data_IF_592375178751
#
_entry.id   IF_592375178751
#
_cell.length_a   1.000
_cell.length_b   1.000
_cell.length_c   1.000
_cell.angle_alpha   90.00
_cell.angle_beta   90.00
_cell.angle_gamma   90.00
#
_symmetry.space_group_name_H-M   'P 1'
#
loop_
_entity.id
_entity.type
_entity.pdbx_description
1 polymer ?
#
# COMPACT_ATOMS: atom_id res chain seq x y z
N UNK A 1 -15.62 -19.89 -29.14
CA UNK A 1 -16.24 -19.60 -28.20
C UNK A 1 -15.91 -19.70 -26.93
N UNK A 2 -14.79 -18.99 -26.22
CA UNK A 2 -13.97 -19.36 -25.28
C UNK A 2 -15.11 -19.64 -23.91
N UNK A 3 -15.48 -20.54 -23.28
CA UNK A 3 -16.19 -20.04 -21.81
C UNK A 3 -15.50 -19.23 -21.50
N UNK A 4 -16.08 -17.65 -20.78
CA UNK A 4 -15.27 -17.38 -19.86
C UNK A 4 -15.86 -17.45 -18.41
N UNK A 5 -14.87 -18.92 -17.90
CA UNK A 5 -14.72 -19.12 -16.44
C UNK A 5 -14.85 -17.83 -15.61
N UNK A 6 -15.64 -17.62 -15.02
CA UNK A 6 -16.62 -16.93 -13.74
C UNK A 6 -15.18 -16.98 -12.75
N UNK A 7 -14.51 -15.99 -12.77
CA UNK A 7 -13.44 -16.54 -11.61
C UNK A 7 -13.41 -16.06 -10.17
N UNK A 8 -13.48 -17.22 -9.48
CA UNK A 8 -13.82 -17.40 -7.93
C UNK A 8 -12.67 -16.82 -7.35
N UNK A 9 -12.88 -16.71 -5.70
CA UNK A 9 -12.10 -15.78 -4.87
C UNK A 9 -11.08 -16.71 -4.35
N UNK A 10 -11.31 -17.61 -4.76
CA UNK A 10 -9.76 -18.58 -4.31
C UNK A 10 -8.79 -18.23 -5.78
N UNK A 11 -9.63 -18.21 -7.06
CA UNK A 11 -8.43 -18.10 -8.39
C UNK A 11 -8.05 -16.45 -8.02
N UNK A 12 -8.42 -15.62 -7.75
CA UNK A 12 -8.31 -14.41 -6.98
C UNK A 12 -7.12 -14.00 -5.84
N UNK A 13 -7.44 -15.44 -4.77
CA UNK A 13 -6.60 -15.44 -3.94
C UNK A 13 -5.21 -15.92 -4.09
N UNK A 14 -4.91 -16.91 -5.20
CA UNK A 14 -3.98 -17.75 -5.99
C UNK A 14 -3.26 -16.34 -6.87
N UNK A 15 -4.09 -15.73 -7.21
CA UNK A 15 -2.86 -14.35 -7.93
C UNK A 15 -2.81 -13.81 -7.48
N UNK A 16 -3.09 -12.92 -6.42
CA UNK A 16 -3.01 -12.62 -5.12
C UNK A 16 -1.48 -12.82 -4.49
N UNK A 17 -1.53 -14.12 -4.43
CA UNK A 17 -0.04 -14.82 -3.24
C UNK A 17 1.30 -15.06 -4.66
N UNK A 18 0.88 -14.95 -6.23
CA UNK A 18 1.66 -14.66 -7.20
C UNK A 18 2.41 -13.58 -7.13
N UNK A 19 1.01 -12.62 -7.42
CA UNK A 19 1.84 -11.09 -7.26
C UNK A 19 2.66 -10.67 -6.16
N UNK A 20 1.95 -11.25 -4.72
CA UNK A 20 2.68 -11.03 -3.49
C UNK A 20 4.50 -11.56 -3.62
N UNK A 21 4.53 -12.64 -4.34
CA UNK A 21 5.89 -13.25 -4.33
C UNK A 21 6.72 -12.35 -5.51
N UNK A 22 5.78 -11.76 -5.95
CA UNK A 22 7.36 -10.82 -6.99
C UNK A 22 7.02 -9.63 -6.36
N UNK A 23 5.70 -8.94 -5.83
CA UNK A 23 6.38 -7.43 -4.91
C UNK A 23 7.31 -7.86 -3.72
N UNK A 24 7.56 -8.87 -3.17
CA UNK A 24 8.56 -9.31 -2.19
C UNK A 24 10.26 -9.53 -2.99
N UNK A 25 10.08 -9.89 -4.04
CA UNK A 25 11.23 -9.63 -4.84
C UNK A 25 11.50 -8.43 -5.51
N UNK A 26 10.77 -7.04 -5.88
CA UNK A 26 10.98 -5.99 -5.80
C UNK A 26 11.32 -5.46 -4.74
N UNK A 27 10.73 -5.59 -3.66
CA UNK A 27 10.85 -5.27 -2.49
C UNK A 27 12.20 -5.21 -1.96
N UNK A 28 13.04 -6.96 -2.21
CA UNK A 28 14.87 -6.87 -1.58
C UNK A 28 15.26 -6.35 -2.44
N UNK A 29 15.04 -6.00 -4.05
CA UNK A 29 15.85 -4.83 -4.51
C UNK A 29 16.05 -3.50 -4.02
N UNK A 30 14.51 -3.31 -3.93
CA UNK A 30 14.51 -2.22 -3.41
C UNK A 30 15.45 -1.76 -1.93
N UNK A 31 15.14 -2.92 -1.05
CA UNK A 31 16.09 -2.78 0.58
C UNK A 31 17.87 -2.44 0.23
N UNK A 32 17.77 -3.80 -0.93
CA UNK A 32 19.27 -3.26 -1.07
C UNK A 32 19.74 -1.85 -1.87
N UNK A 33 19.00 -1.32 -2.08
CA UNK A 33 19.50 0.03 -3.26
C UNK A 33 18.74 1.34 -1.52
N UNK A 34 18.45 0.72 -1.09
CA UNK A 34 18.18 1.60 0.58
C UNK A 34 19.48 1.64 0.92
N UNK A 35 20.19 0.51 1.05
CA UNK A 35 21.23 0.58 2.21
C UNK A 35 23.03 1.15 1.09
N UNK A 36 22.62 0.87 -0.17
CA UNK A 36 23.55 1.83 -0.79
C UNK A 36 23.53 3.57 -0.80
N UNK A 37 25.05 3.86 -0.23
CA UNK A 37 25.01 5.19 -0.25
C UNK A 37 24.83 6.27 -1.90
N UNK A 38 24.94 5.59 -2.78
CA UNK A 38 24.77 6.03 -4.12
C UNK A 38 23.59 6.42 -5.11
N UNK A 39 22.53 5.69 -3.96
CA UNK A 39 21.09 5.68 -4.77
C UNK A 39 20.06 6.72 -3.79
N UNK A 40 21.34 7.61 -3.35
CA UNK A 40 20.11 9.12 -2.82
C UNK A 40 19.42 9.15 -3.09
N UNK A 41 18.03 9.57 -2.85
CA UNK A 41 16.78 10.17 -3.66
C UNK A 41 17.58 11.50 -3.82
N UNK A 42 17.02 11.78 -5.20
CA UNK A 42 17.62 13.56 -5.54
C UNK A 42 15.95 14.33 -5.07
N UNK A 43 15.80 15.86 -4.81
CA UNK A 43 14.89 16.55 -4.01
C UNK A 43 14.74 16.78 -5.74
N UNK A 44 13.16 16.54 -6.05
CA UNK A 44 12.72 16.74 -6.96
C UNK A 44 11.92 18.66 -6.66
N UNK A 45 11.94 19.01 -7.79
CA UNK A 45 11.70 20.75 -7.98
C UNK A 45 10.76 20.96 -8.30
N UNK A 46 9.85 19.58 -8.71
CA UNK A 46 8.41 19.49 -9.86
C UNK A 46 7.51 19.68 -7.81
N UNK A 47 6.65 21.31 -8.62
CA UNK A 47 5.60 21.30 -7.32
C UNK A 47 6.41 22.08 -6.25
N UNK A 48 7.31 22.45 -6.22
CA UNK A 48 7.91 23.19 -4.44
C UNK A 48 6.99 23.52 -3.74
N UNK A 49 5.79 24.10 -3.89
CA UNK A 49 4.64 24.50 -3.09
C UNK A 49 3.99 23.58 -2.14
N UNK A 50 4.01 22.25 -2.63
CA UNK A 50 3.73 21.38 -1.88
C UNK A 50 4.52 20.41 -0.91
N UNK A 51 5.75 20.96 -1.00
CA UNK A 51 6.65 20.01 0.28
C UNK A 51 7.75 19.64 -0.07
N UNK A 52 9.35 19.45 0.13
CA UNK A 52 10.05 18.76 -0.25
C UNK A 52 9.49 17.41 -1.30
N UNK A 53 9.97 16.89 -1.94
CA UNK A 53 9.42 15.64 -2.73
C UNK A 53 10.88 15.36 -3.33
N UNK A 54 10.99 14.14 -3.23
CA UNK A 54 11.95 12.86 -3.69
C UNK A 54 11.54 12.09 -5.19
N UNK A 55 12.13 11.82 -6.07
CA UNK A 55 12.39 11.09 -7.07
C UNK A 55 13.47 10.49 -6.93
N UNK A 56 13.07 8.98 -6.31
CA UNK A 56 13.34 7.49 -6.33
C UNK A 56 13.95 7.09 -8.04
N UNK A 57 14.77 6.42 -8.03
CA UNK A 57 14.98 5.83 -9.30
C UNK A 57 14.74 4.50 -9.07
N UNK A 58 14.61 3.11 -7.94
CA UNK A 58 14.25 2.54 -7.57
C UNK A 58 12.67 2.59 -8.28
N UNK A 59 11.70 3.52 -7.79
CA UNK A 59 9.96 2.88 -8.24
C UNK A 59 10.11 2.86 -9.80
N UNK A 60 11.39 3.68 -10.87
CA UNK A 60 11.12 3.42 -11.64
C UNK A 60 11.55 1.35 -12.14
N UNK A 61 12.32 1.36 -11.18
CA UNK A 61 13.20 -0.28 -11.70
C UNK A 61 11.73 -1.41 -10.94
N UNK A 62 11.04 -0.99 -9.85
CA UNK A 62 9.95 -1.80 -9.31
C UNK A 62 8.81 -1.54 -10.42
N UNK A 63 8.59 -0.50 -11.06
CA UNK A 63 7.34 -0.41 -11.84
C UNK A 63 7.44 -1.45 -13.27
N UNK A 64 8.85 -1.30 -13.99
CA UNK A 64 9.17 -1.78 -14.91
C UNK A 64 9.06 -3.97 -14.28
N UNK A 65 10.06 -3.86 -13.47
CA UNK A 65 9.86 -5.34 -13.00
C UNK A 65 8.36 -5.72 -13.16
N UNK A 66 7.68 -5.26 -12.19
CA UNK A 66 6.48 -5.65 -11.85
C UNK A 66 5.62 -5.90 -13.04
N UNK A 67 5.65 -4.63 -13.70
CA UNK A 67 4.70 -4.80 -15.43
C UNK A 67 4.86 -5.59 -16.06
N UNK A 68 6.34 -6.30 -16.05
CA UNK A 68 6.82 -7.00 -16.75
C UNK A 68 6.58 -8.65 -16.25
N UNK A 69 6.65 -8.83 -15.02
CA UNK A 69 6.32 -9.93 -14.78
C UNK A 69 5.00 -9.98 -14.34
N UNK A 70 4.04 -9.44 -13.88
CA UNK A 70 2.68 -9.32 -14.05
C UNK A 70 1.62 -9.74 -15.38
N UNK A 71 2.55 -8.99 -16.54
CA UNK A 71 2.02 -9.41 -17.89
C UNK A 71 2.38 -10.78 -18.06
N UNK A 72 3.04 -11.07 -17.72
CA UNK A 72 3.41 -12.81 -17.97
C UNK A 72 2.42 -13.71 -17.64
N UNK A 73 1.51 -13.49 -15.98
CA UNK A 73 0.89 -14.36 -15.53
C UNK A 73 -0.52 -13.13 -15.50
N UNK A 74 -1.18 -12.60 -16.08
CA UNK A 74 -2.61 -12.05 -16.12
C UNK A 74 -2.85 -10.81 -17.16
N UNK A 75 -2.48 -11.67 -18.66
CA UNK A 75 -2.27 -11.24 -19.64
C UNK A 75 -3.08 -10.60 -19.97
N UNK A 76 -4.47 -10.60 -19.78
CA UNK A 76 -5.66 -9.78 -19.96
C UNK A 76 -5.94 -7.98 -18.73
N UNK A 77 -5.38 -8.04 -17.86
CA UNK A 77 -5.18 -7.10 -17.43
C UNK A 77 -4.41 -5.68 -17.64
N UNK A 78 -4.81 -4.74 -17.63
CA UNK A 78 -4.28 -3.52 -18.08
C UNK A 78 -3.27 -2.83 -16.64
N UNK A 79 -2.02 -1.64 -17.01
CA UNK A 79 -2.14 -1.23 -16.09
C UNK A 79 -2.18 0.25 -16.27
N UNK A 80 -2.88 0.76 -14.96
CA UNK A 80 -2.97 1.90 -14.85
C UNK A 80 -1.99 3.04 -13.96
N UNK A 81 -1.39 3.39 -15.27
CA UNK A 81 -0.32 4.56 -14.67
C UNK A 81 -0.82 6.38 -13.83
N UNK A 82 -1.82 6.40 -15.16
CA UNK A 82 -3.07 7.76 -15.00
C UNK A 82 -3.90 7.05 -15.09
N UNK A 83 -5.46 7.24 -14.49
CA UNK A 83 -6.56 6.80 -14.51
C UNK A 83 -6.98 6.72 -16.14
N UNK A 84 -7.13 5.54 -16.28
CA UNK A 84 -7.69 5.04 -17.64
C UNK A 84 -9.09 6.09 -17.97
N UNK A 85 -8.43 7.10 -19.40
CA UNK A 85 -9.82 8.06 -19.68
C UNK A 85 -11.46 7.52 -20.40
N UNK A 86 -10.67 6.31 -20.75
CA UNK A 86 -12.12 5.29 -21.15
C UNK A 86 -11.93 4.08 -20.58
N UNK A 87 -12.53 3.61 -19.87
CA UNK A 87 -13.35 1.85 -19.22
C UNK A 87 -14.20 1.42 -19.72
N UNK A 88 -14.24 0.69 -19.52
CA UNK A 88 -15.24 -0.77 -19.81
C UNK A 88 -15.42 -1.29 -18.95
N UNK A 89 -16.76 -1.63 -18.45
CA UNK A 89 -17.31 -2.42 -17.31
C UNK A 89 -16.61 -3.41 -17.46
N UNK A 90 -15.71 -4.23 -16.35
CA UNK A 90 -15.03 -5.49 -16.89
C UNK A 90 -13.91 -5.20 -16.62
N UNK A 91 -13.75 -4.68 -17.25
CA UNK A 91 -11.91 -4.12 -17.83
C UNK A 91 -11.07 -4.34 -16.33
N UNK A 92 -9.60 -4.94 -16.29
CA UNK A 92 -8.90 -5.06 -15.09
C UNK A 92 -7.85 -3.88 -14.84
N UNK A 93 -7.04 -3.19 -14.22
CA UNK A 93 -5.97 -2.69 -14.50
C UNK A 93 -5.04 -3.12 -12.70
N UNK A 94 -3.97 -2.98 -12.99
CA UNK A 94 -2.77 -2.94 -12.23
C UNK A 94 -2.57 -1.75 -11.48
N UNK A 95 -2.63 -1.26 -10.46
CA UNK A 95 -1.79 -0.42 -10.05
C UNK A 95 -1.08 -1.07 -9.16
N UNK A 96 0.54 -0.25 -9.89
CA UNK A 96 2.17 -0.46 -9.20
C UNK A 96 1.89 0.74 -8.11
N UNK A 97 2.08 1.12 -7.01
CA UNK A 97 2.67 1.83 -5.75
C UNK A 97 4.14 1.90 -6.16
N UNK A 98 4.69 3.64 -6.15
CA UNK A 98 5.67 3.65 -6.02
C UNK A 98 6.26 3.60 -4.55
N UNK A 99 7.04 3.57 -4.27
CA UNK A 99 8.02 3.79 -2.84
C UNK A 99 6.79 4.95 -1.49
N UNK A 100 5.82 4.14 -0.76
CA UNK A 100 5.17 4.51 0.05
C UNK A 100 6.18 4.66 1.34
N UNK A 101 6.08 5.98 2.10
CA UNK A 101 7.17 6.38 3.05
C UNK A 101 8.31 6.76 2.49
N UNK A 102 8.54 7.53 1.38
CA UNK A 102 9.61 8.20 1.20
C UNK A 102 10.25 8.39 1.96
N UNK A 103 10.49 9.53 2.73
CA UNK A 103 10.85 9.90 3.56
C UNK A 103 11.52 8.64 4.48
N UNK A 104 10.80 7.76 5.04
CA UNK A 104 11.36 6.62 5.71
C UNK A 104 12.32 6.26 5.02
N UNK A 105 12.40 5.98 3.58
CA UNK A 105 13.23 4.76 2.83
C UNK A 105 14.28 5.97 2.98
N UNK A 106 14.57 7.43 2.34
CA UNK A 106 15.78 8.00 2.40
C UNK A 106 16.05 8.05 3.84
N UNK A 107 15.59 8.29 4.91
CA UNK A 107 16.17 8.27 6.23
C UNK A 107 16.70 6.78 6.20
N UNK A 108 16.60 5.42 5.97
CA UNK A 108 16.75 4.09 5.93
C UNK A 108 16.12 3.74 7.80
N UNK A 109 14.77 4.26 7.38
CA UNK A 109 13.82 3.85 8.31
C UNK A 109 13.18 2.43 7.84
N UNK A 110 12.72 1.40 8.49
CA UNK A 110 11.79 0.45 8.18
C UNK A 110 10.91 0.30 7.90
N UNK A 111 10.59 1.11 8.15
CA UNK A 111 8.67 1.57 7.95
C UNK A 111 8.18 2.66 6.51
N UNK A 112 8.19 1.80 5.57
CA UNK A 112 8.29 1.81 3.94
C UNK A 112 7.89 0.63 3.10
N UNK A 113 6.70 0.56 2.21
CA UNK A 113 6.30 -0.24 1.53
C UNK A 113 6.24 0.09 0.33
N UNK A 114 5.92 -1.36 -0.67
CA UNK A 114 6.08 -1.60 -2.20
C UNK A 114 4.71 -2.59 -1.89
N UNK A 115 3.26 -1.78 -3.21
CA UNK A 115 2.42 -2.08 -3.26
C UNK A 115 1.95 -2.15 -4.72
N UNK A 116 0.85 -3.15 -4.74
CA UNK A 116 0.21 -3.40 -6.11
C UNK A 116 -1.52 -3.50 -5.29
N UNK A 117 -2.16 -3.29 -6.44
CA UNK A 117 -3.49 -3.25 -6.41
C UNK A 117 -4.21 -3.70 -7.63
N UNK A 118 -5.20 -4.84 -8.06
CA UNK A 118 -6.20 -4.68 -8.65
C UNK A 118 -7.17 -3.99 -8.92
N UNK A 119 -7.30 -3.33 -10.03
CA UNK A 119 -9.02 -2.78 -9.89
C UNK A 119 -9.61 -3.25 -11.08
N UNK A 120 -10.91 -3.66 -10.94
CA UNK A 120 -12.25 -3.38 -11.55
C UNK A 120 -13.01 -2.73 -11.94
N UNK A 121 -13.38 -1.92 -13.47
CA UNK A 121 -14.13 -1.38 -13.43
C UNK A 121 -15.62 -1.77 -13.22
N UNK A 122 -16.40 -0.82 -12.37
CA UNK A 122 -17.59 -1.22 -12.58
C UNK A 122 -18.72 -0.60 -13.71
N UNK A 123 -20.13 -0.70 -13.63
CA UNK A 123 -20.89 0.13 -14.58
C UNK A 123 -20.84 1.15 -14.70
N UNK A 124 -20.69 2.03 -13.49
CA UNK A 124 -20.54 3.34 -13.13
C UNK A 124 -19.12 4.00 -13.67
N UNK A 125 -18.33 2.96 -14.01
CA UNK A 125 -17.24 3.77 -14.34
C UNK A 125 -16.09 4.03 -13.36
N UNK A 126 -16.64 3.27 -11.88
CA UNK A 126 -15.54 3.20 -10.80
C UNK A 126 -14.86 2.55 -10.38
N UNK A 127 -13.44 2.28 -10.41
CA UNK A 127 -12.40 1.67 -9.99
C UNK A 127 -13.05 0.84 -8.78
N UNK A 128 -13.09 -0.72 -8.14
CA UNK A 128 -13.48 -1.34 -7.49
C UNK A 128 -12.19 -1.80 -6.96
N UNK A 129 -11.22 -2.23 -6.06
CA UNK A 129 -10.44 -2.73 -5.66
C UNK A 129 -10.29 -4.34 -5.91
N UNK A 130 -10.07 -5.55 -6.53
CA UNK A 130 -10.46 -6.95 -6.23
C UNK A 130 -9.08 -7.56 -5.72
N UNK A 131 -8.06 -6.97 -5.45
CA UNK A 131 -6.74 -7.59 -4.96
C UNK A 131 -6.29 -6.26 -4.41
N UNK A 132 -5.51 -6.66 -3.07
CA UNK A 132 -4.50 -5.49 -2.38
C UNK A 132 -3.30 -6.02 -1.75
N UNK A 133 -2.07 -5.49 -1.96
CA UNK A 133 -1.26 -6.61 -1.65
C UNK A 133 -0.24 -4.93 -0.92
N UNK A 134 0.27 -5.22 0.05
CA UNK A 134 1.37 -4.26 0.94
C UNK A 134 2.26 -5.49 1.13
N UNK A 135 3.55 -4.39 0.73
CA UNK A 135 4.87 -5.39 1.56
C UNK A 135 5.69 -4.59 2.16
N UNK A 136 5.91 -4.73 3.47
CA UNK A 136 6.69 -3.79 4.17
C UNK A 136 8.16 -4.44 4.10
N UNK A 137 9.35 -4.51 3.55
CA UNK A 137 10.43 -4.79 3.14
C UNK A 137 11.74 -5.22 4.40
N UNK A 138 11.54 -4.44 4.85
CA UNK A 138 12.58 -4.03 6.32
C UNK A 138 12.13 -4.92 7.12
N UNK A 139 10.85 -4.91 7.39
CA UNK A 139 10.00 -5.60 8.47
C UNK A 139 9.52 -7.53 8.02
N UNK A 140 10.38 -7.76 6.89
CA UNK A 140 9.53 -8.99 6.61
C UNK A 140 7.81 -9.25 6.83
N UNK A 141 7.38 -8.15 6.35
CA UNK A 141 5.47 -8.27 6.63
C UNK A 141 4.67 -8.12 5.20
N UNK A 142 3.63 -8.92 5.05
CA UNK A 142 3.23 -8.55 3.54
C UNK A 142 1.84 -8.98 4.07
N UNK A 143 1.06 -7.93 3.51
CA UNK A 143 -0.43 -8.35 3.56
C UNK A 143 -1.12 -8.41 2.50
N UNK A 144 -1.74 -9.24 2.32
CA UNK A 144 -2.57 -9.54 0.57
C UNK A 144 -4.25 -10.01 1.26
N UNK A 145 -5.05 -9.19 0.48
CA UNK A 145 -6.81 -9.28 0.72
C UNK A 145 -7.08 -9.63 -1.15
N UNK A 146 -7.82 -10.44 -1.29
CA UNK A 146 -8.75 -10.86 -2.29
C UNK A 146 -10.32 -10.50 -2.21
N UNK A 147 -10.85 -10.07 -2.97
CA UNK A 147 -12.33 -9.80 -3.05
C UNK A 147 -12.98 -11.46 -2.91
N UNK A 148 -13.85 -11.15 -1.89
CA UNK A 148 -14.65 -12.76 -1.40
C UNK A 148 -13.83 -13.78 -0.40
N UNK A 149 -12.36 -13.82 -0.29
CA UNK A 149 -11.52 -14.73 -0.05
C UNK A 149 -10.21 -14.29 1.24
N UNK A 150 -11.37 -12.77 1.23
CA UNK A 150 -10.46 -12.04 2.83
C UNK A 150 -9.10 -11.98 3.06
N UNK A 151 -8.81 -11.40 3.77
CA UNK A 151 -7.50 -10.75 4.13
C UNK A 151 -6.04 -11.55 4.79
N UNK A 152 -4.75 -11.95 4.77
CA UNK A 152 -3.96 -12.28 5.22
C UNK A 152 -3.17 -11.68 5.23
N UNK A 153 -2.14 -11.74 6.78
CA UNK A 153 -0.76 -11.21 7.15
C UNK A 153 0.18 -12.27 6.94
N UNK A 154 1.41 -12.00 6.11
CA UNK A 154 2.48 -12.85 6.21
C UNK A 154 3.31 -12.36 6.74
N UNK A 155 4.20 -12.72 7.53
CA UNK A 155 5.39 -12.44 8.09
C UNK A 155 6.52 -13.33 8.69
N UNK A 156 7.58 -13.54 7.74
CA UNK A 156 9.07 -13.55 7.07
C UNK A 156 9.59 -13.59 8.72
N UNK A 157 10.52 -14.22 9.52
CA UNK A 157 11.42 -14.36 10.18
C UNK A 157 12.71 -15.34 9.84
N UNK A 158 13.67 -14.81 10.50
CA UNK A 158 14.87 -15.64 10.29
C UNK A 158 14.82 -17.00 11.17
N UNK A 159 13.66 -17.37 11.87
CA UNK A 159 13.04 -18.55 12.08
C UNK A 159 12.43 -19.17 11.59
N UNK A 160 11.42 -18.78 10.53
CA UNK A 160 10.72 -18.81 9.65
C UNK A 160 9.30 -17.83 9.24
N UNK A 161 8.30 -18.91 8.65
CA UNK A 161 7.32 -18.09 8.19
C UNK A 161 5.79 -17.87 8.86
N UNK A 162 5.20 -17.12 9.22
CA UNK A 162 3.97 -17.06 9.79
C UNK A 162 2.64 -16.71 8.82
N UNK A 163 1.71 -16.88 9.07
CA UNK A 163 0.52 -16.76 8.74
C UNK A 163 -0.82 -16.52 9.42
N UNK A 164 -1.55 -15.14 9.56
CA UNK A 164 -2.08 -14.90 10.10
C UNK A 164 -3.62 -14.33 9.47
N UNK A 165 -4.86 -14.95 9.76
CA UNK A 165 -5.68 -14.09 9.25
C UNK A 165 -5.74 -12.57 9.56
N UNK A 166 -6.52 -11.57 9.06
CA UNK A 166 -6.10 -10.43 9.12
C UNK A 166 -7.65 -10.14 10.18
N UNK A 167 -7.68 -9.44 11.05
CA UNK A 167 -8.79 -8.97 11.91
C UNK A 167 -8.71 -8.12 12.65
N UNK A 168 -9.92 -7.14 12.82
CA UNK A 168 -9.67 -5.89 13.03
C UNK A 168 -9.84 -5.83 14.71
N UNK A 169 -9.47 -5.09 15.27
CA UNK A 169 -9.51 -5.01 17.23
C UNK A 169 -11.08 -5.10 17.27
N UNK A 170 -11.43 -5.12 18.75
CA UNK A 170 -12.65 -5.38 18.99
C UNK A 170 -12.97 -4.14 19.90
N UNK A 171 -12.17 -2.93 19.99
CA UNK A 171 -12.37 -1.65 20.56
C UNK A 171 -13.09 -1.11 19.91
N UNK A 172 -14.06 0.21 21.08
CA UNK A 172 -15.06 0.08 20.89
C UNK A 172 -15.26 1.98 21.38
N UNK A 173 -14.06 2.36 22.21
CA UNK A 173 -14.06 3.72 22.48
C UNK A 173 -13.03 3.96 21.69
N UNK A 174 -12.60 5.86 22.46
CA UNK A 174 -11.51 6.12 22.34
C UNK A 174 -10.70 5.68 23.60
N UNK A 175 -11.21 5.82 24.30
CA UNK A 175 -10.52 5.30 25.60
C UNK A 175 -9.52 3.95 25.46
N UNK A 176 -8.53 4.18 25.51
CA UNK A 176 -7.41 3.40 25.39
C UNK A 176 -7.03 2.35 24.20
N UNK A 177 -7.50 3.26 23.35
CA UNK A 177 -7.19 2.74 21.41
C UNK A 177 -6.01 3.43 21.36
N UNK A 178 -5.24 2.89 20.41
CA UNK A 178 -4.07 3.13 19.79
C UNK A 178 -4.35 4.00 18.12
N UNK A 179 -4.08 4.96 18.23
CA UNK A 179 -4.36 5.52 17.07
C UNK A 179 -2.95 5.76 16.02
N UNK A 180 -3.58 6.06 14.62
CA UNK A 180 -2.36 6.37 13.84
C UNK A 180 -2.85 7.41 12.92
N UNK A 181 -1.97 8.27 12.34
CA UNK A 181 -2.65 9.46 11.90
C UNK A 181 -1.37 9.42 10.61
N UNK A 182 -1.85 10.04 9.47
CA UNK A 182 -0.74 10.99 8.22
C UNK A 182 -1.00 12.19 8.16
N UNK A 183 0.18 12.71 7.31
CA UNK A 183 0.06 14.05 7.09
C UNK A 183 0.09 14.43 5.25
N UNK A 184 -0.39 15.23 4.74
CA UNK A 184 -0.75 15.39 3.84
C UNK A 184 0.70 16.60 3.47
N UNK A 185 0.95 16.67 2.44
CA UNK A 185 2.06 17.45 1.94
C UNK A 185 1.77 18.86 1.85
N UNK A 186 0.10 19.43 1.67
CA UNK A 186 -0.28 20.46 1.53
C UNK A 186 -0.33 20.96 3.26
N UNK A 187 0.06 22.26 3.47
CA UNK A 187 0.57 22.78 5.10
C UNK A 187 -1.05 23.07 5.32
N UNK A 188 -2.27 23.59 5.14
CA UNK A 188 -3.21 23.89 5.14
C UNK A 188 -4.28 22.41 5.95
N UNK A 189 -3.84 20.73 5.35
CA UNK A 189 -4.18 19.46 5.63
C UNK A 189 -3.53 19.39 6.76
N UNK A 190 -2.06 19.55 6.79
CA UNK A 190 -1.17 19.08 7.57
C UNK A 190 -1.85 19.69 9.23
N UNK A 191 -1.79 21.03 8.99
CA UNK A 191 -2.89 21.64 10.11
C UNK A 191 -3.61 21.02 10.44
N UNK A 192 -4.63 20.73 9.85
CA UNK A 192 -5.93 19.98 10.04
C UNK A 192 -6.08 18.64 11.00
N UNK A 193 -5.07 17.73 10.02
CA UNK A 193 -4.69 16.67 10.70
C UNK A 193 -4.10 16.77 12.44
N UNK A 194 -3.32 17.74 12.19
CA UNK A 194 -2.50 17.62 13.54
C UNK A 194 -3.44 18.30 14.81
N UNK A 195 -4.55 19.45 13.93
CA UNK A 195 -5.54 20.19 15.11
C UNK A 195 -6.83 18.04 15.74
N UNK A 196 -6.77 17.91 14.57
CA UNK A 196 -7.67 16.35 15.11
C UNK A 196 -7.06 15.55 16.39
N UNK A 197 -5.67 15.22 16.12
CA UNK A 197 -4.96 14.56 16.75
C UNK A 197 -4.06 15.58 17.76
N UNK A 198 -4.53 16.69 18.30
CA UNK A 198 -4.43 17.59 19.08
C UNK A 198 -5.68 17.51 19.77
N UNK A 199 -6.71 17.79 19.68
CA UNK A 199 -8.16 17.26 20.21
C UNK A 199 -8.41 16.00 20.40
N UNK A 200 -7.58 15.08 20.40
CA UNK A 200 -7.64 13.62 20.58
C UNK A 200 -7.21 13.57 21.83
N UNK A 201 -6.00 13.97 22.17
CA UNK A 201 -5.02 13.94 23.36
C UNK A 201 -5.37 13.37 25.01
N UNK A 202 -4.72 12.63 25.29
CA UNK A 202 -4.93 12.09 26.52
C UNK A 202 -6.51 11.34 26.69
N UNK A 203 -7.36 11.09 25.63
CA UNK A 203 -8.03 10.22 25.81
C UNK A 203 -7.73 8.55 24.88
N UNK A 204 -6.77 8.16 24.05
CA UNK A 204 -6.26 7.37 23.52
C UNK A 204 -4.92 7.06 24.20
N UNK A 205 -4.52 5.53 24.49
CA UNK A 205 -3.64 5.27 24.77
C UNK A 205 -2.14 5.53 24.43
N UNK A 206 -2.41 5.93 22.94
CA UNK A 206 -1.57 6.42 22.13
C UNK A 206 -1.76 7.17 21.15
N UNK A 207 -1.17 8.00 20.12
CA UNK A 207 -1.01 8.53 18.92
C UNK A 207 0.35 8.04 17.99
N UNK A 208 -0.03 7.23 16.87
CA UNK A 208 1.45 7.43 16.78
C UNK A 208 1.60 7.78 14.99
N UNK A 209 2.37 8.19 14.75
CA UNK A 209 2.91 8.68 13.54
C UNK A 209 4.02 8.50 13.18
N UNK A 210 3.91 6.95 12.26
CA UNK A 210 5.12 6.30 11.99
C UNK A 210 5.34 6.46 10.49
N UNK A 211 3.59 6.03 9.59
CA UNK A 211 3.74 5.75 8.41
C UNK A 211 4.49 4.51 7.62
N UNK A 212 4.13 4.32 6.49
CA UNK A 212 3.65 5.33 5.51
C UNK A 212 2.01 4.59 5.61
N UNK A 213 1.29 5.53 5.18
CA UNK A 213 -0.46 5.34 4.76
C UNK A 213 -0.84 3.76 4.72
N UNK A 214 -0.36 3.31 3.57
CA UNK A 214 -0.54 1.52 3.37
C UNK A 214 -0.37 0.85 4.40
N UNK A 215 0.90 0.44 5.37
CA UNK A 215 1.48 0.09 6.48
C UNK A 215 0.45 0.22 7.31
N UNK A 216 -0.41 1.56 7.80
CA UNK A 216 -0.67 1.98 8.57
C UNK A 216 -2.28 1.67 8.64
N UNK A 217 -2.70 1.50 7.55
CA UNK A 217 -3.64 1.69 7.20
C UNK A 217 -4.32 -0.12 7.15
N UNK A 218 -3.11 -1.20 6.80
CA UNK A 218 -2.94 -2.97 6.73
C UNK A 218 -2.87 -3.03 8.59
N UNK A 219 -2.08 -1.72 9.38
CA UNK A 219 -2.22 -2.19 11.14
C UNK A 219 -3.80 -1.90 11.27
N UNK A 220 -4.60 -0.69 11.12
CA UNK A 220 -6.17 -0.65 11.25
C UNK A 220 -6.64 -2.24 10.69
N UNK A 221 -6.46 -2.50 9.50
CA UNK A 221 -6.94 -4.14 9.36
C UNK A 221 -7.01 -5.23 10.47
N UNK A 222 -5.57 -5.27 10.79
CA UNK A 222 -5.29 -6.52 11.71
C UNK A 222 -5.24 -5.88 13.20
N UNK A 223 -6.02 -4.71 13.80
CA UNK A 223 -5.92 -4.85 15.20
C UNK A 223 -4.50 -4.14 15.44
N UNK A 224 -3.89 -3.87 14.79
CA UNK A 224 -2.56 -3.61 15.65
C UNK A 224 -3.10 -1.89 16.20
N UNK A 225 -3.36 -1.49 15.27
CA UNK A 225 -3.80 0.27 15.45
C UNK A 225 -5.99 -0.21 15.42
N UNK A 226 -6.12 1.05 16.51
CA UNK A 226 -7.40 0.91 16.54
C UNK A 226 -8.23 1.94 15.12
N UNK A 227 -7.61 2.92 15.25
CA UNK A 227 -8.11 4.21 14.16
C UNK A 227 -7.09 4.83 12.89
N UNK A 228 -7.30 4.74 12.15
CA UNK A 228 -6.17 5.93 11.45
C UNK A 228 -7.24 6.92 11.10
N UNK A 229 -6.47 8.09 10.62
CA UNK A 229 -6.81 9.37 9.89
C UNK A 229 -5.93 9.95 9.24
N UNK A 230 -6.15 10.77 7.75
CA UNK A 230 -5.32 11.51 6.96
C UNK A 230 -5.97 11.83 6.53
N UNK A 231 -6.47 13.12 5.76
CA UNK A 231 -6.73 14.49 4.68
C UNK A 231 -5.99 13.93 3.65
N UNK A 232 -6.60 14.17 2.57
CA UNK A 232 -6.34 13.79 1.47
C UNK A 232 -6.02 12.77 0.54
N UNK A 233 -6.03 11.54 1.43
CA UNK A 233 -6.52 9.76 0.16
C UNK A 233 -6.96 9.81 -0.88
N UNK A 234 -6.18 8.82 -1.30
CA UNK A 234 -7.01 8.80 -3.10
C UNK A 234 -7.10 7.42 -3.14
N UNK A 235 -7.72 6.88 -3.87
CA UNK A 235 -8.36 5.02 -4.36
C UNK A 235 -7.35 3.94 -4.18
N UNK A 236 -5.88 4.72 -4.22
CA UNK A 236 -4.60 3.83 -4.79
C UNK A 236 -3.86 4.07 -3.43
N UNK A 237 -3.94 4.92 -2.48
CA UNK A 237 -3.17 4.63 -1.06
C UNK A 237 -3.74 3.36 -0.26
#
# INVERSE_FOLDING_TARGET
MEETREETPQDLRNLALKVAGLLEEAGQHALHDQLNPRNLAQPSTENADRGPRYKLEVDNKIMRFMSARIADIAHFDGFWTTRPAESRPGQRYWYIGKIDGVINYVRRMSEWTVTAALFEFGPDNEPKPIIGIVHAPALGLTYLAARGAGAVRIHKTAVGEKRDKVVPSMTSSLDGSVLSYGMSFIPSESQRALDVASSLAGRPADIKRVGPVSLDLCKVADGTYDAYFEPMLHVWD
#
